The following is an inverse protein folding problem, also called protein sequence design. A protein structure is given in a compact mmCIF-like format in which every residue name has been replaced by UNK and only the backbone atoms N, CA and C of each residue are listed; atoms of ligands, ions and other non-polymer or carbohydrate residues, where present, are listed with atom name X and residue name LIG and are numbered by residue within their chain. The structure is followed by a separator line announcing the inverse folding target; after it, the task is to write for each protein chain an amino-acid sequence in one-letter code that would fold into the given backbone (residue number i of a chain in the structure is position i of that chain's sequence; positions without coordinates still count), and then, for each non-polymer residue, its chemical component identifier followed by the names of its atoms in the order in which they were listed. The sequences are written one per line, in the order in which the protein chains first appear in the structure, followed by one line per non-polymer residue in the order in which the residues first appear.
data_IF_215347340677
#
_entry.id   IF_215347340677
#
_cell.length_a   1.000
_cell.length_b   1.000
_cell.length_c   1.000
_cell.angle_alpha   90.00
_cell.angle_beta   90.00
_cell.angle_gamma   90.00
#
_symmetry.space_group_name_H-M   'P 1'
#
loop_
_entity.id
_entity.type
_entity.pdbx_description
1 polymer ?
#
# COMPACT_ATOMS: atom_id res chain seq x y z
N UNK A 1 13.45 25.06 9.99
CA UNK A 1 12.91 25.22 8.69
C UNK A 1 11.87 26.55 9.42
N UNK A 2 10.55 26.02 10.18
CA UNK A 2 9.49 26.85 10.28
C UNK A 2 10.21 28.62 10.40
N UNK A 3 11.02 28.69 10.67
CA UNK A 3 11.29 30.61 10.91
C UNK A 3 11.51 31.44 9.32
N UNK A 4 11.41 30.21 8.61
CA UNK A 4 11.38 31.30 7.19
C UNK A 4 12.75 32.06 6.85
N UNK A 5 13.57 32.61 8.18
CA UNK A 5 14.71 33.36 8.03
C UNK A 5 15.29 33.10 9.03
N UNK A 6 17.11 32.57 8.31
CA UNK A 6 17.75 32.52 9.80
C UNK A 6 19.12 34.16 9.75
N UNK A 7 18.88 34.86 10.86
CA UNK A 7 19.17 36.00 10.66
C UNK A 7 21.08 35.74 11.58
N UNK A 8 22.35 36.99 11.06
CA UNK A 8 23.15 37.00 11.54
C UNK A 8 23.66 37.98 11.51
N UNK A 9 24.44 37.94 12.62
CA UNK A 9 24.29 39.55 13.14
C UNK A 9 25.77 39.88 13.22
N UNK A 10 26.18 40.82 12.48
CA UNK A 10 27.88 41.32 12.45
C UNK A 10 28.08 42.50 12.97
N UNK A 11 29.53 42.12 14.43
CA UNK A 11 29.63 42.74 15.36
C UNK A 11 31.40 43.58 15.11
N UNK A 12 31.12 45.35 15.07
CA UNK A 12 32.86 45.60 15.38
C UNK A 12 32.53 45.99 16.78
N UNK A 13 34.49 45.44 17.02
CA UNK A 13 34.85 45.63 18.48
C UNK A 13 34.83 47.15 19.15
N UNK A 14 34.86 47.90 18.11
CA UNK A 14 34.41 49.46 18.56
C UNK A 14 33.88 50.02 17.16
N UNK A 15 33.06 51.66 17.92
CA UNK A 15 32.58 51.99 16.78
C UNK A 15 33.81 53.06 15.89
N UNK A 16 33.29 52.80 14.50
CA UNK A 16 34.58 53.49 13.43
C UNK A 16 33.84 54.67 13.53
N UNK A 17 34.64 55.59 13.02
CA UNK A 17 34.11 57.50 12.41
C UNK A 17 33.77 57.43 11.11
N UNK A 18 34.28 56.38 10.29
CA UNK A 18 33.86 56.00 9.04
C UNK A 18 33.06 54.93 8.76
N UNK A 19 32.52 54.57 7.67
CA UNK A 19 31.86 53.63 7.15
C UNK A 19 32.38 52.41 7.07
N UNK A 20 32.14 51.43 8.09
CA UNK A 20 32.98 50.32 7.53
C UNK A 20 31.79 48.95 6.55
N UNK A 21 31.90 48.66 5.65
CA UNK A 21 31.75 47.79 4.77
C UNK A 21 32.37 46.39 4.72
N UNK A 22 31.77 45.22 4.52
CA UNK A 22 32.10 43.91 4.47
C UNK A 22 31.40 43.00 3.36
N UNK A 23 32.20 42.42 2.43
CA UNK A 23 31.33 41.47 1.52
C UNK A 23 30.73 40.00 2.04
N UNK A 24 30.05 39.60 2.22
CA UNK A 24 29.09 38.28 2.50
C UNK A 24 28.90 37.32 1.45
N UNK A 25 28.90 36.25 1.87
CA UNK A 25 28.41 35.25 0.73
C UNK A 25 28.04 33.84 1.82
N UNK A 26 26.60 33.16 1.43
CA UNK A 26 26.57 31.78 1.92
C UNK A 26 27.21 30.83 0.70
N UNK A 27 27.87 29.47 1.43
CA UNK A 27 28.14 28.31 1.11
C UNK A 27 27.81 27.57 1.55
N UNK A 28 27.71 26.35 0.34
CA UNK A 28 27.12 25.06 0.97
C UNK A 28 27.54 24.08 2.15
N UNK A 29 27.17 23.75 2.81
CA UNK A 29 27.52 22.42 3.74
C UNK A 29 26.23 21.47 3.35
N UNK A 30 25.83 20.19 3.76
CA UNK A 30 24.80 19.54 3.88
C UNK A 30 23.32 20.21 2.97
N UNK A 31 23.31 21.26 3.44
CA UNK A 31 22.39 22.14 3.00
C UNK A 31 22.72 22.48 1.71
N UNK A 32 21.48 22.36 1.16
CA UNK A 32 21.50 22.28 -1.00
C UNK A 32 20.74 24.11 -0.87
N UNK A 33 21.60 25.20 -1.83
CA UNK A 33 21.10 26.18 -1.73
C UNK A 33 20.09 26.23 -3.19
N UNK A 34 18.47 26.61 -2.84
CA UNK A 34 17.47 27.30 -3.55
C UNK A 34 16.52 25.51 -3.22
N UNK A 35 16.95 24.61 -2.73
CA UNK A 35 15.89 23.52 -1.98
C UNK A 35 15.99 24.02 -0.10
N UNK A 36 16.68 24.53 0.15
CA UNK A 36 16.62 24.18 1.54
C UNK A 36 16.95 25.87 2.16
N UNK A 37 17.64 26.22 1.60
CA UNK A 37 17.62 27.87 2.15
C UNK A 37 17.94 28.76 0.33
N UNK A 38 17.75 29.93 0.22
CA UNK A 38 18.33 31.06 -0.64
C UNK A 38 19.47 31.84 -0.75
N UNK A 39 20.54 31.23 -1.36
CA UNK A 39 22.13 31.42 -1.29
C UNK A 39 22.07 33.16 -1.21
N UNK A 40 22.64 33.53 -0.87
CA UNK A 40 23.09 35.30 -0.46
C UNK A 40 23.92 35.64 -0.15
N UNK A 41 24.25 36.70 -1.00
CA UNK A 41 25.56 37.57 -1.17
C UNK A 41 25.37 39.42 -1.53
N UNK A 42 26.39 39.39 -0.84
CA UNK A 42 26.03 41.47 -1.14
C UNK A 42 27.24 41.74 -0.20
N UNK A 43 27.25 43.33 0.07
CA UNK A 43 27.67 44.11 0.97
C UNK A 43 26.92 44.23 2.18
N UNK A 44 27.42 44.44 3.26
CA UNK A 44 27.11 44.83 4.69
C UNK A 44 27.91 46.34 4.89
N UNK A 45 27.00 47.45 5.14
CA UNK A 45 27.27 48.30 5.57
C UNK A 45 27.20 48.67 6.99
N UNK A 46 27.81 49.03 7.68
CA UNK A 46 27.99 49.85 9.28
C UNK A 46 28.54 51.37 9.28
N UNK A 47 27.42 52.11 9.59
CA UNK A 47 27.48 53.28 9.58
C UNK A 47 28.56 53.78 10.38
N UNK A 48 28.90 54.68 10.19
CA UNK A 48 29.82 55.83 11.13
C UNK A 48 29.18 55.86 12.70
N UNK A 49 29.91 55.43 13.74
CA UNK A 49 29.25 54.93 15.08
C UNK A 49 28.63 53.94 15.80
N UNK A 50 28.27 53.19 14.37
CA UNK A 50 27.46 51.59 14.57
C UNK A 50 28.42 50.85 14.43
N UNK A 51 28.07 49.77 15.90
CA UNK A 51 29.22 48.68 15.52
C UNK A 51 28.19 47.16 15.48
N UNK A 52 26.94 46.99 15.11
CA UNK A 52 26.38 45.92 14.65
C UNK A 52 25.17 46.15 13.21
N UNK A 53 25.25 44.96 12.48
CA UNK A 53 24.24 45.07 11.37
C UNK A 53 23.49 43.56 11.46
N UNK A 54 23.34 43.22 10.58
CA UNK A 54 22.43 42.13 10.22
C UNK A 54 22.41 41.79 8.76
N UNK A 55 22.51 40.33 8.60
CA UNK A 55 22.25 39.30 7.53
C UNK A 55 21.57 38.99 7.71
N UNK A 56 20.43 38.09 6.34
CA UNK A 56 19.18 37.38 6.64
C UNK A 56 19.14 36.33 5.31
N UNK A 57 19.78 35.19 5.62
CA UNK A 57 19.70 34.56 4.87
C UNK A 57 18.37 33.85 4.86
N UNK A 58 17.10 33.69 3.95
CA UNK A 58 15.84 32.82 3.89
C UNK A 58 15.93 31.61 4.04
N UNK A 59 15.51 31.05 4.55
CA UNK A 59 15.33 29.10 4.68
C UNK A 59 14.20 28.70 4.20
N UNK A 60 14.15 27.70 3.36
CA UNK A 60 12.78 27.35 2.73
C UNK A 60 12.53 26.23 3.59
N UNK A 61 10.93 26.51 3.94
CA UNK A 61 9.98 25.38 4.89
C UNK A 61 9.20 24.80 3.67
N UNK A 62 9.21 23.48 4.20
CA UNK A 62 8.65 22.41 3.11
C UNK A 62 7.56 21.62 4.07
N UNK A 63 7.66 20.14 3.52
CA UNK A 63 6.75 19.02 4.23
C UNK A 63 7.89 17.38 4.37
N UNK A 64 8.99 17.73 4.29
CA UNK A 64 9.76 16.61 3.68
C UNK A 64 10.41 16.21 5.36
N UNK A 65 10.43 15.40 5.85
CA UNK A 65 11.35 14.50 6.96
C UNK A 65 12.47 14.52 6.76
N UNK A 66 13.54 15.46 7.43
CA UNK A 66 14.50 15.28 6.49
C UNK A 66 15.87 15.36 8.27
N UNK A 67 16.97 15.59 7.37
CA UNK A 67 18.30 15.68 8.70
C UNK A 67 18.40 16.70 8.98
N UNK A 68 18.92 17.55 10.10
CA UNK A 68 19.72 18.47 10.29
C UNK A 68 20.65 18.92 9.26
N UNK A 69 20.52 19.86 9.04
CA UNK A 69 21.91 20.09 7.96
C UNK A 69 22.40 21.46 7.84
N UNK A 70 23.61 21.80 7.21
CA UNK A 70 24.58 22.71 7.92
C UNK A 70 24.68 23.68 6.31
N UNK A 71 24.54 24.87 6.69
CA UNK A 71 25.29 26.06 5.48
C UNK A 71 26.39 26.71 5.98
N UNK A 72 26.95 27.54 5.20
CA UNK A 72 28.43 28.63 6.02
C UNK A 72 27.96 30.06 5.46
N UNK A 73 28.03 31.09 5.61
CA UNK A 73 27.88 32.12 5.95
C UNK A 73 29.39 32.59 5.66
N UNK A 74 30.09 33.56 4.85
CA UNK A 74 31.35 33.90 4.61
C UNK A 74 31.40 35.49 4.78
N UNK A 75 32.45 35.90 5.28
CA UNK A 75 32.79 37.30 5.08
C UNK A 75 34.35 37.70 4.77
N UNK A 76 33.94 38.44 3.73
CA UNK A 76 35.20 38.87 3.18
C UNK A 76 35.73 40.51 2.43
N UNK A 77 36.53 40.71 2.39
CA UNK A 77 36.66 42.55 1.66
C UNK A 77 36.08 43.59 2.72
N UNK A 78 36.83 43.57 3.64
CA UNK A 78 36.36 44.26 4.48
C UNK A 78 37.60 45.60 4.30
N UNK A 79 36.16 46.90 4.15
CA UNK A 79 36.55 48.40 4.03
C UNK A 79 36.42 48.94 4.97
N UNK A 80 37.71 49.87 6.09
CA UNK A 80 37.98 50.26 7.05
C UNK A 80 37.47 49.61 8.46
N UNK A 81 38.01 48.07 8.45
CA UNK A 81 38.02 47.12 9.97
C UNK A 81 39.12 45.90 8.73
N UNK A 82 39.11 45.05 10.22
CA UNK A 82 39.94 44.14 10.11
C UNK A 82 39.00 42.68 10.58
N UNK A 83 38.94 41.57 9.77
CA UNK A 83 37.86 40.67 10.09
C UNK A 83 38.55 39.93 11.01
N UNK A 84 38.08 39.42 12.39
CA UNK A 84 38.41 38.85 13.18
C UNK A 84 37.98 37.16 13.41
N UNK A 85 36.69 36.79 12.98
CA UNK A 85 36.43 35.85 12.17
C UNK A 85 35.47 35.74 11.07
N UNK A 86 35.88 35.17 9.93
CA UNK A 86 35.70 35.32 8.77
C UNK A 86 33.98 34.92 8.86
N UNK A 87 33.72 33.26 9.29
CA UNK A 87 33.11 32.49 9.04
C UNK A 87 31.40 31.93 10.20
N UNK A 88 30.61 31.71 10.01
CA UNK A 88 29.51 31.38 10.82
C UNK A 88 28.91 30.48 9.99
N UNK A 89 28.32 29.09 11.14
CA UNK A 89 27.42 28.27 10.67
C UNK A 89 26.02 28.44 10.71
N UNK A 90 25.33 27.75 9.76
CA UNK A 90 24.05 28.11 9.75
C UNK A 90 23.77 26.90 9.86
N UNK A 91 22.58 26.56 10.79
CA UNK A 91 22.12 25.02 11.32
C UNK A 91 20.77 25.51 10.79
N UNK A 92 20.28 24.50 9.88
CA UNK A 92 18.69 24.10 9.56
C UNK A 92 18.27 23.19 10.12
N UNK A 93 17.36 23.38 11.55
CA UNK A 93 16.98 22.15 11.71
C UNK A 93 15.63 21.26 11.48
N UNK A 94 15.53 20.11 10.94
CA UNK A 94 13.87 19.79 10.69
C UNK A 94 13.22 19.82 11.50
N UNK A 95 11.59 20.65 11.24
CA UNK A 95 10.62 20.75 12.00
C UNK A 95 9.52 19.82 11.25
N UNK A 96 9.49 18.92 10.80
CA UNK A 96 8.65 18.03 10.21
C UNK A 96 8.45 16.19 11.06
N UNK A 97 7.68 16.18 10.30
CA UNK A 97 7.20 15.02 11.15
C UNK A 97 7.56 13.77 10.71
N UNK A 98 8.47 12.71 11.49
CA UNK A 98 8.95 11.23 10.63
C UNK A 98 7.34 10.67 10.09
N UNK A 99 7.80 10.14 8.82
CA UNK A 99 6.22 9.60 8.18
C UNK A 99 5.92 8.57 9.09
N UNK A 100 4.10 8.16 8.79
CA UNK A 100 3.92 7.15 9.33
C UNK A 100 3.57 6.17 7.87
N UNK A 101 3.50 5.18 7.63
CA UNK A 101 3.23 3.92 6.98
C UNK A 101 1.87 3.65 7.25
N UNK A 102 0.77 3.17 6.10
CA UNK A 102 -0.41 2.43 6.06
C UNK A 102 -0.31 1.49 5.03
N UNK A 103 -1.12 0.51 4.80
CA UNK A 103 -1.39 -0.57 4.26
C UNK A 103 -2.80 -0.34 3.63
N UNK A 104 -2.95 -0.37 2.31
CA UNK A 104 -4.43 -0.77 1.78
C UNK A 104 -4.68 -2.40 1.32
N UNK A 105 -5.56 -2.48 1.53
CA UNK A 105 -6.15 -3.91 0.96
C UNK A 105 -6.03 -4.16 -0.80
N UNK A 106 -5.56 -5.99 -0.65
CA UNK A 106 -5.25 -6.17 -2.32
C UNK A 106 -6.60 -6.81 -2.70
N UNK A 107 -7.07 -6.81 -3.89
CA UNK A 107 -8.39 -7.54 -4.47
C UNK A 107 -7.95 -8.41 -5.49
N UNK A 108 -8.34 -9.59 -6.24
CA UNK A 108 -8.18 -10.34 -7.43
C UNK A 108 -9.02 -11.27 -7.70
N UNK A 109 -9.19 -11.70 -8.63
CA UNK A 109 -9.43 -13.36 -8.82
C UNK A 109 -8.54 -14.32 -8.89
N UNK A 110 -9.16 -15.57 -8.95
CA UNK A 110 -8.16 -16.62 -8.60
C UNK A 110 -6.99 -16.75 -9.93
N UNK A 111 -5.99 -17.28 -9.93
CA UNK A 111 -4.98 -17.09 -10.37
C UNK A 111 -4.28 -15.89 -10.86
N UNK A 112 -4.79 -14.96 -10.65
CA UNK A 112 -4.34 -12.88 -10.87
C UNK A 112 -3.48 -12.87 -9.65
N UNK A 113 -3.56 -11.37 -9.68
CA UNK A 113 -2.30 -10.73 -8.69
C UNK A 113 -3.22 -9.90 -8.11
N UNK A 114 -2.80 -10.17 -6.93
CA UNK A 114 -3.29 -8.72 -6.08
C UNK A 114 -2.18 -7.18 -5.41
N UNK A 115 -2.35 -6.58 -5.81
CA UNK A 115 -1.68 -5.23 -5.38
C UNK A 115 -1.47 -4.51 -4.27
N UNK A 116 -1.16 -4.77 -3.51
CA UNK A 116 -1.00 -3.88 -2.23
C UNK A 116 -0.40 -2.53 -2.80
N UNK A 117 -1.14 -1.30 -1.97
CA UNK A 117 -0.08 -0.02 -1.90
C UNK A 117 0.62 0.51 -0.57
N UNK A 118 1.39 0.62 0.08
CA UNK A 118 2.18 1.19 0.87
C UNK A 118 2.28 2.49 0.96
N UNK A 119 1.36 3.42 1.83
CA UNK A 119 1.53 4.81 1.68
C UNK A 119 1.88 5.39 2.70
N UNK A 120 2.77 7.07 2.67
CA UNK A 120 3.31 7.71 3.41
C UNK A 120 2.37 9.14 3.54
N UNK A 121 2.68 9.60 5.22
CA UNK A 121 1.54 10.90 5.17
C UNK A 121 2.57 11.64 4.63
N UNK A 122 4.06 11.96 4.72
CA UNK A 122 4.54 13.11 4.01
C UNK A 122 6.17 12.18 3.76
N UNK A 123 6.54 13.14 2.39
CA UNK A 123 7.61 12.60 1.72
C UNK A 123 8.74 12.44 3.01
N UNK A 124 10.22 11.69 2.69
CA UNK A 124 11.28 11.79 4.25
C UNK A 124 12.40 12.02 2.35
N UNK A 125 13.58 12.35 3.08
CA UNK A 125 14.51 12.68 2.04
C UNK A 125 15.46 11.55 2.28
N UNK A 126 15.39 10.28 3.40
CA UNK A 126 16.07 9.49 2.86
C UNK A 126 15.08 8.27 2.59
N UNK A 127 15.53 7.05 1.87
CA UNK A 127 14.87 6.19 1.80
C UNK A 127 14.23 5.46 2.84
N UNK A 128 12.54 5.27 2.97
CA UNK A 128 11.65 4.11 3.71
C UNK A 128 12.00 2.96 3.36
N UNK A 129 12.23 1.83 4.44
CA UNK A 129 12.24 0.53 4.07
C UNK A 129 11.22 -0.45 5.12
N UNK A 130 10.41 -1.12 5.01
CA UNK A 130 9.22 -2.28 5.52
C UNK A 130 9.40 -3.38 5.37
N UNK A 131 9.65 -4.45 5.83
CA UNK A 131 9.23 -5.24 5.77
C UNK A 131 7.45 -6.30 5.71
N UNK A 132 7.85 -6.42 4.82
CA UNK A 132 5.87 -7.52 4.44
C UNK A 132 5.83 -8.78 4.68
N UNK A 133 4.89 -9.41 5.16
CA UNK A 133 4.65 -10.59 5.26
C UNK A 133 3.23 -11.09 5.23
N UNK A 134 3.04 -12.06 3.66
CA UNK A 134 1.26 -12.68 3.42
C UNK A 134 1.54 -14.05 4.19
N UNK A 135 0.30 -13.97 5.23
CA UNK A 135 -0.02 -14.93 5.72
C UNK A 135 -1.69 -15.35 5.72
N UNK A 136 -1.83 -16.84 5.75
CA UNK A 136 -3.08 -17.59 5.69
C UNK A 136 -4.40 -16.72 6.67
N UNK A 137 -5.68 -17.24 5.91
CA UNK A 137 -6.49 -16.92 6.72
C UNK A 137 -7.95 -18.00 6.37
N UNK A 138 -8.76 -17.52 5.42
CA UNK A 138 -9.72 -18.35 5.01
C UNK A 138 -8.88 -19.04 3.66
N UNK A 139 -8.00 -18.29 2.88
CA UNK A 139 -7.12 -18.30 2.01
C UNK A 139 -6.16 -19.41 2.46
N UNK A 140 -5.69 -20.53 2.19
CA UNK A 140 -4.50 -21.12 2.59
C UNK A 140 -3.05 -21.11 1.33
N UNK A 141 -2.14 -20.84 2.15
CA UNK A 141 -0.35 -20.76 1.57
C UNK A 141 -0.28 -22.15 0.69
N UNK A 142 0.16 -21.88 -0.86
CA UNK A 142 0.57 -22.59 -1.36
C UNK A 142 -0.69 -23.87 -2.02
N UNK A 143 -2.21 -23.70 -1.85
CA UNK A 143 -3.16 -23.99 -2.39
C UNK A 143 -3.63 -22.46 -3.03
N UNK A 144 -4.13 -21.69 -2.47
CA UNK A 144 -4.97 -20.04 -3.25
C UNK A 144 -4.50 -19.14 -3.41
N UNK A 145 -2.76 -19.10 -2.50
CA UNK A 145 -1.75 -18.09 -3.29
C UNK A 145 -0.71 -18.54 -2.78
N UNK A 146 0.93 -17.88 -3.09
CA UNK A 146 2.18 -18.16 -2.62
C UNK A 146 2.55 -17.03 -1.73
N UNK A 147 2.71 -17.59 -0.24
CA UNK A 147 3.08 -16.52 0.81
C UNK A 147 4.57 -15.89 0.26
N UNK A 148 4.45 -14.14 0.48
CA UNK A 148 5.61 -13.73 0.60
C UNK A 148 6.30 -12.89 1.45
N UNK A 149 7.78 -13.09 1.73
CA UNK A 149 8.51 -12.50 2.70
C UNK A 149 9.39 -11.65 2.15
N UNK A 150 9.27 -10.31 2.23
CA UNK A 150 10.12 -9.24 2.00
C UNK A 150 10.32 -8.12 2.09
N UNK A 151 11.11 -7.32 1.90
CA UNK A 151 11.27 -5.54 2.24
C UNK A 151 11.09 -5.00 0.65
N UNK A 152 9.96 -4.01 0.98
CA UNK A 152 9.82 -2.70 0.46
C UNK A 152 10.20 -1.52 0.61
N UNK A 153 10.65 -0.88 -0.19
CA UNK A 153 11.40 0.39 -0.27
C UNK A 153 10.90 1.23 -0.70
N UNK A 154 10.28 2.29 0.12
CA UNK A 154 9.75 3.74 -0.64
C UNK A 154 11.08 4.90 -0.76
N UNK A 155 11.12 5.12 -2.39
CA UNK A 155 12.40 5.80 -2.29
C UNK A 155 12.16 7.37 -1.91
N UNK A 156 13.58 7.79 -1.25
CA UNK A 156 13.70 9.29 -0.85
C UNK A 156 12.42 10.34 -1.70
N UNK A 157 11.23 11.25 -1.59
CA UNK A 157 10.64 12.08 -1.69
C UNK A 157 9.85 11.81 -2.85
N UNK A 158 9.37 9.99 -2.63
CA UNK A 158 8.07 9.30 -2.92
C UNK A 158 7.56 8.83 -1.94
N UNK A 159 6.19 9.49 -1.73
CA UNK A 159 4.84 8.58 -0.65
C UNK A 159 4.39 7.63 -1.04
N UNK A 160 4.49 6.40 -2.07
CA UNK A 160 3.74 5.42 -1.97
C UNK A 160 4.90 4.57 -2.68
N UNK A 161 4.60 2.87 -2.49
CA UNK A 161 5.08 1.83 -3.19
C UNK A 161 4.41 0.72 -3.08
N UNK A 162 4.35 0.14 -4.51
CA UNK A 162 3.70 -1.09 -4.47
C UNK A 162 4.17 -2.49 -4.58
N UNK A 163 3.82 -3.44 -4.25
CA UNK A 163 4.20 -4.71 -4.25
C UNK A 163 2.78 -5.73 -4.78
N UNK A 164 3.03 -7.00 -4.85
CA UNK A 164 2.26 -7.96 -5.21
C UNK A 164 1.93 -9.45 -4.76
N UNK A 165 1.08 -9.86 -4.31
CA UNK A 165 0.79 -11.48 -4.12
C UNK A 165 0.25 -12.05 -5.25
N UNK A 166 0.86 -13.37 -5.77
CA UNK A 166 -0.08 -14.21 -6.79
C UNK A 166 -0.58 -14.69 -6.15
N UNK A 167 -1.87 -14.93 -6.85
CA UNK A 167 -3.14 -16.05 -6.21
C UNK A 167 -2.82 -17.28 -7.60
N UNK A 168 -3.22 -18.55 -7.17
CA UNK A 168 -3.11 -19.89 -7.64
C UNK A 168 -4.78 -19.82 -7.96
N UNK A 169 -4.78 -20.34 -9.44
CA UNK A 169 -6.27 -20.86 -10.32
C UNK A 169 -6.01 -22.13 -9.80
N UNK A 170 -7.59 -22.42 -9.67
CA UNK A 170 -7.56 -24.16 -10.42
C UNK A 170 -9.20 -24.28 -10.62
N UNK A 171 -10.09 -24.88 -10.51
CA UNK A 171 -11.20 -25.37 -11.17
C UNK A 171 -12.23 -26.01 -10.37
N UNK A 172 -12.07 -25.39 -9.34
CA UNK A 172 -13.28 -25.93 -8.19
C UNK A 172 -14.15 -24.26 -7.86
N UNK A 173 -15.46 -24.23 -8.07
CA UNK A 173 -15.69 -23.59 -7.38
C UNK A 173 -16.46 -23.44 -5.59
N UNK A 174 -15.66 -22.81 -5.28
CA UNK A 174 -15.05 -22.29 -3.66
C UNK A 174 -15.80 -20.50 -3.45
N UNK A 175 -15.56 -20.45 -1.95
CA UNK A 175 -16.37 -19.28 -1.56
C UNK A 175 -15.22 -18.17 -1.74
N UNK A 176 -15.32 -16.90 -1.88
CA UNK A 176 -14.25 -15.59 -1.64
C UNK A 176 -13.91 -15.86 -0.01
N UNK A 177 -12.56 -16.47 -0.55
CA UNK A 177 -11.44 -16.27 0.30
C UNK A 177 -10.51 -15.21 0.78
N UNK A 178 -9.88 -15.04 2.22
CA UNK A 178 -9.08 -13.89 2.53
C UNK A 178 -8.08 -14.61 3.04
N UNK A 179 -6.79 -14.03 2.88
CA UNK A 179 -5.65 -13.84 3.24
C UNK A 179 -5.35 -12.73 4.26
N UNK A 180 -4.14 -12.18 4.66
CA UNK A 180 -3.51 -10.82 5.66
C UNK A 180 -2.53 -10.64 5.22
N UNK A 181 -1.70 -9.36 5.02
CA UNK A 181 -0.80 -8.92 4.63
C UNK A 181 -0.16 -8.16 5.97
N UNK A 182 1.09 -8.15 6.62
CA UNK A 182 1.56 -7.48 7.59
C UNK A 182 2.67 -7.19 7.32
N UNK A 183 2.68 -5.30 7.67
CA UNK A 183 3.81 -4.80 7.80
C UNK A 183 4.90 -4.66 8.88
N UNK A 184 5.90 -4.52 8.82
CA UNK A 184 6.81 -5.09 10.07
C UNK A 184 8.33 -4.02 9.73
N UNK A 185 9.00 -3.92 10.81
CA UNK A 185 10.57 -3.74 11.40
C UNK A 185 10.52 -2.17 9.80
N UNK A 186 10.13 -1.25 10.27
CA UNK A 186 9.99 0.05 9.49
C UNK A 186 11.64 0.52 9.45
N UNK A 187 11.96 1.44 8.53
CA UNK A 187 12.69 2.44 9.08
C UNK A 187 13.04 3.71 8.33
N UNK A 188 13.30 4.64 9.21
CA UNK A 188 13.41 6.02 8.80
C UNK A 188 11.63 6.81 9.07
N UNK A 189 10.70 5.60 9.48
CA UNK A 189 9.01 5.87 9.50
C UNK A 189 8.27 5.01 10.74
N UNK A 190 7.70 5.48 11.09
CA UNK A 190 6.52 4.80 11.57
C UNK A 190 5.66 3.86 11.12
N UNK A 191 4.60 2.91 11.62
CA UNK A 191 3.52 2.21 11.02
C UNK A 191 2.32 2.95 12.01
N UNK A 192 1.56 2.85 11.20
CA UNK A 192 0.36 4.22 11.46
C UNK A 192 -1.27 2.85 11.16
N UNK A 193 -1.22 2.08 9.89
CA UNK A 193 -1.74 0.65 9.76
C UNK A 193 -0.87 -0.52 9.73
N UNK A 194 -0.65 -1.70 9.85
CA UNK A 194 0.04 -2.77 9.38
C UNK A 194 -0.37 -3.75 9.00
N UNK A 195 -1.42 -3.77 8.78
CA UNK A 195 -2.44 -5.38 8.37
C UNK A 195 -3.25 -4.71 7.23
N UNK A 196 -3.34 -5.31 6.14
CA UNK A 196 -3.92 -5.46 4.87
C UNK A 196 -5.00 -6.77 4.81
N UNK A 197 -5.93 -6.94 4.09
CA UNK A 197 -6.46 -8.15 3.80
C UNK A 197 -6.36 -8.00 2.03
N UNK A 198 -5.59 -9.19 2.10
CA UNK A 198 -5.76 -10.35 0.85
C UNK A 198 -7.09 -10.46 -0.03
N UNK A 199 -8.00 -10.35 -0.33
CA UNK A 199 -9.18 -10.92 -1.11
C UNK A 199 -8.87 -11.54 -2.45
N UNK A 200 -9.69 -12.62 -2.43
CA UNK A 200 -9.49 -13.61 -3.56
C UNK A 200 -11.00 -13.78 -3.56
N UNK A 201 -11.24 -13.72 -4.78
CA UNK A 201 -12.62 -14.00 -5.59
C UNK A 201 -12.86 -15.06 -6.61
N UNK A 202 -13.80 -15.91 -6.03
CA UNK A 202 -13.45 -17.52 -7.13
C UNK A 202 -14.30 -17.04 -8.47
N UNK A 203 -13.59 -17.36 -9.65
CA UNK A 203 -14.47 -17.55 -10.74
C UNK A 203 -14.81 -18.55 -11.52
N UNK A 204 -14.80 -19.63 -11.00
CA UNK A 204 -15.23 -21.31 -11.29
C UNK A 204 -16.75 -21.39 -10.93
N UNK A 205 -17.20 -22.03 -11.45
CA UNK A 205 -18.78 -22.72 -11.66
C UNK A 205 -18.85 -23.94 -11.70
N UNK A 206 -19.40 -24.78 -10.58
CA UNK A 206 -20.10 -25.96 -10.51
C UNK A 206 -20.89 -26.06 -11.87
N UNK A 207 -20.97 -27.28 -12.36
CA UNK A 207 -22.22 -27.67 -13.02
C UNK A 207 -22.57 -28.54 -12.99
N UNK A 208 -23.61 -28.83 -12.95
CA UNK A 208 -24.64 -30.56 -12.69
C UNK A 208 -25.21 -30.52 -13.91
N UNK A 209 -25.41 -32.06 -14.23
CA UNK A 209 -26.23 -33.12 -15.73
C UNK A 209 -26.60 -33.95 -14.94
N UNK A 210 -27.84 -34.54 -15.65
CA UNK A 210 -28.85 -35.47 -15.34
C UNK A 210 -28.69 -36.55 -16.55
N UNK A 211 -28.66 -38.15 -16.21
CA UNK A 211 -28.59 -39.09 -17.66
C UNK A 211 -29.93 -39.12 -17.84
N UNK A 212 -30.33 -40.01 -18.62
CA UNK A 212 -31.81 -40.64 -19.02
C UNK A 212 -31.36 -42.04 -18.21
N UNK A 213 -32.34 -42.74 -16.79
CA UNK A 213 -32.54 -43.69 -17.05
C UNK A 213 -33.53 -44.60 -17.54
N UNK A 214 -33.48 -46.48 -17.35
CA UNK A 214 -34.41 -47.33 -17.97
C UNK A 214 -34.36 -48.21 -16.70
N UNK A 215 -35.19 -48.58 -16.29
CA UNK A 215 -36.02 -49.75 -15.03
C UNK A 215 -37.21 -50.18 -15.95
N UNK A 216 -37.31 -51.52 -14.97
CA UNK A 216 -38.22 -52.35 -15.16
C UNK A 216 -39.67 -51.97 -14.91
N UNK A 217 -40.62 -51.96 -14.85
CA UNK A 217 -42.05 -52.03 -13.76
C UNK A 217 -42.05 -52.17 -12.26
N UNK A 218 -42.19 -51.68 -11.10
CA UNK A 218 -42.42 -52.06 -10.22
C UNK A 218 -40.51 -51.82 -9.57
N UNK A 219 -39.56 -50.92 -10.91
CA UNK A 219 -38.51 -50.85 -10.01
C UNK A 219 -38.42 -49.34 -9.70
N UNK A 220 -37.55 -49.17 -8.64
CA UNK A 220 -37.03 -47.43 -8.11
C UNK A 220 -35.67 -46.99 -8.76
N UNK A 221 -36.25 -46.08 -9.85
CA UNK A 221 -35.73 -45.20 -10.62
C UNK A 221 -34.86 -44.57 -9.94
N UNK A 222 -33.25 -44.87 -9.98
CA UNK A 222 -31.86 -43.56 -9.30
C UNK A 222 -31.09 -42.83 -10.26
N UNK A 223 -31.54 -41.46 -9.87
CA UNK A 223 -30.91 -40.70 -10.64
C UNK A 223 -29.52 -40.17 -10.29
N UNK A 224 -28.56 -40.31 -10.86
CA UNK A 224 -27.48 -39.62 -10.11
C UNK A 224 -27.31 -38.28 -10.43
N UNK A 225 -26.65 -37.40 -10.44
CA UNK A 225 -26.92 -36.38 -10.63
C UNK A 225 -24.73 -35.85 -10.43
N UNK A 226 -24.18 -35.74 -11.29
CA UNK A 226 -22.76 -35.67 -11.38
C UNK A 226 -22.69 -34.40 -11.12
N UNK A 227 -21.71 -33.46 -10.71
CA UNK A 227 -21.26 -32.16 -11.02
C UNK A 227 -19.93 -31.95 -11.86
N UNK A 228 -19.62 -30.68 -12.39
CA UNK A 228 -18.24 -31.33 -13.40
C UNK A 228 -17.18 -30.84 -12.26
N UNK A 229 -17.16 -30.36 -11.11
CA UNK A 229 -16.18 -30.02 -9.81
C UNK A 229 -16.90 -30.46 -8.70
N UNK A 230 -15.70 -30.27 -7.46
CA UNK A 230 -16.89 -29.72 -5.94
C UNK A 230 -17.22 -28.24 -5.70
N UNK A 231 -18.04 -28.15 -5.07
CA UNK A 231 -18.59 -26.61 -4.75
C UNK A 231 -18.08 -26.70 -3.20
N UNK A 232 -17.40 -25.51 -2.94
CA UNK A 232 -17.65 -24.71 -1.73
C UNK A 232 -18.68 -24.40 -0.58
N UNK A 233 -20.02 -24.66 -1.41
CA UNK A 233 -21.18 -24.76 -0.46
C UNK A 233 -21.73 -26.06 -0.99
N UNK A 234 -22.90 -26.08 -0.11
CA UNK A 234 -23.66 -27.08 -0.39
C UNK A 234 -24.37 -26.95 -1.70
N UNK A 235 -24.45 -27.40 -2.76
CA UNK A 235 -25.50 -27.20 -4.09
C UNK A 235 -27.23 -27.60 -3.98
N UNK A 236 -28.29 -27.02 -4.29
CA UNK A 236 -29.68 -27.58 -3.84
C UNK A 236 -30.01 -27.17 -5.49
N UNK A 237 -30.79 -28.38 -5.80
CA UNK A 237 -31.45 -29.00 -6.93
C UNK A 237 -32.82 -29.24 -6.72
N UNK A 238 -34.14 -28.47 -7.83
CA UNK A 238 -35.35 -28.77 -7.18
C UNK A 238 -35.58 -29.73 -8.77
N UNK A 239 -36.34 -31.23 -8.40
CA UNK A 239 -36.34 -31.61 -9.68
C UNK A 239 -37.97 -31.83 -9.25
N UNK A 240 -38.64 -32.45 -10.55
CA UNK A 240 -40.16 -32.74 -10.84
C UNK A 240 -40.06 -33.45 -11.69
N UNK A 241 -40.63 -34.92 -11.50
CA UNK A 241 -40.71 -35.27 -12.84
C UNK A 241 -42.34 -35.14 -13.15
N UNK A 242 -42.29 -35.39 -14.81
CA UNK A 242 -43.10 -34.98 -15.30
C UNK A 242 -43.93 -36.13 -16.07
N UNK A 243 -45.36 -36.36 -17.10
CA UNK A 243 -45.64 -37.53 -18.05
C UNK A 243 -44.61 -36.50 -19.51
N UNK A 244 -43.83 -37.72 -19.95
CA UNK A 244 -43.12 -37.55 -21.06
C UNK A 244 -43.94 -36.80 -22.39
N UNK A 245 -43.19 -36.18 -23.16
CA UNK A 245 -43.92 -35.76 -24.36
C UNK A 245 -44.48 -36.19 -25.36
N UNK A 246 -44.35 -37.31 -25.47
CA UNK A 246 -44.35 -37.53 -26.41
C UNK A 246 -44.66 -39.75 -26.66
N UNK A 247 -45.57 -40.25 -26.78
CA UNK A 247 -46.13 -41.29 -27.33
C UNK A 247 -45.60 -42.75 -26.70
N UNK A 248 -44.42 -42.96 -25.71
CA UNK A 248 -44.10 -44.57 -25.12
C UNK A 248 -43.97 -43.79 -23.41
N UNK A 249 -44.98 -44.02 -22.81
CA UNK A 249 -45.70 -42.84 -22.20
C UNK A 249 -45.93 -43.25 -20.88
N UNK A 250 -44.94 -43.42 -19.76
CA UNK A 250 -44.89 -43.52 -18.02
C UNK A 250 -45.60 -42.43 -18.10
N UNK A 251 -47.01 -42.19 -17.18
CA UNK A 251 -47.84 -41.33 -16.93
C UNK A 251 -47.67 -41.15 -15.32
N UNK A 252 -47.85 -40.12 -15.05
CA UNK A 252 -48.15 -39.85 -13.78
C UNK A 252 -49.30 -40.41 -12.90
N UNK A 253 -49.08 -40.85 -11.84
CA UNK A 253 -50.07 -41.23 -11.24
C UNK A 253 -50.34 -42.71 -11.44
N UNK A 254 -50.38 -43.20 -12.83
CA UNK A 254 -50.24 -44.32 -13.19
C UNK A 254 -49.65 -45.41 -13.41
N UNK A 255 -48.24 -45.28 -13.41
CA UNK A 255 -47.14 -45.72 -14.04
C UNK A 255 -45.65 -44.85 -13.26
N UNK A 256 -45.62 -44.07 -12.73
CA UNK A 256 -45.34 -43.35 -11.44
C UNK A 256 -45.81 -42.55 -10.48
N UNK A 257 -45.47 -42.44 -9.27
CA UNK A 257 -46.13 -41.43 -8.53
C UNK A 257 -45.21 -39.35 -8.63
N UNK A 258 -46.13 -38.50 -9.00
CA UNK A 258 -45.89 -37.47 -9.46
C UNK A 258 -45.05 -36.97 -8.58
N UNK A 259 -43.84 -36.94 -8.32
CA UNK A 259 -42.83 -36.89 -7.69
C UNK A 259 -41.81 -34.99 -7.51
N UNK A 260 -42.07 -34.32 -6.76
CA UNK A 260 -41.59 -32.96 -6.74
C UNK A 260 -40.54 -33.21 -5.20
N UNK A 261 -39.14 -32.92 -5.38
CA UNK A 261 -38.42 -32.91 -4.04
C UNK A 261 -36.90 -31.74 -4.50
N UNK A 262 -36.18 -31.49 -3.17
CA UNK A 262 -34.77 -31.02 -3.17
C UNK A 262 -33.92 -31.93 -3.25
N UNK A 263 -33.18 -32.15 -3.67
CA UNK A 263 -31.55 -32.87 -3.43
C UNK A 263 -30.86 -32.00 -3.55
N UNK A 264 -30.00 -32.00 -2.07
CA UNK A 264 -28.95 -31.28 -1.61
C UNK A 264 -27.44 -32.48 -1.91
N UNK A 265 -26.69 -31.92 -2.64
CA UNK A 265 -25.23 -32.16 -2.51
C UNK A 265 -24.16 -31.79 -1.77
N UNK A 266 -23.88 -32.08 -0.91
CA UNK A 266 -22.92 -31.51 -0.12
C UNK A 266 -21.80 -30.86 -0.12
N UNK A 267 -21.45 -29.97 0.46
CA UNK A 267 -20.24 -29.24 0.17
C UNK A 267 -18.46 -30.33 0.42
N UNK A 268 -17.86 -29.88 -1.09
CA UNK A 268 -16.73 -31.09 -1.47
C UNK A 268 -17.57 -31.94 -2.28
N UNK A 269 -18.49 -32.79 -2.06
CA UNK A 269 -19.00 -33.90 -2.86
C UNK A 269 -19.16 -33.44 -4.62
N UNK A 270 -18.78 -34.18 -5.42
CA UNK A 270 -19.55 -34.33 -6.70
C UNK A 270 -20.29 -34.53 -7.57
N UNK A 271 -21.02 -35.64 -6.73
CA UNK A 271 -22.15 -35.78 -6.82
C UNK A 271 -23.51 -35.80 -5.99
N UNK A 272 -24.68 -35.51 -6.20
CA UNK A 272 -26.17 -36.30 -5.98
C UNK A 272 -26.49 -37.44 -5.94
N UNK A 273 -27.58 -38.13 -5.39
CA UNK A 273 -28.33 -38.91 -6.02
C UNK A 273 -30.38 -39.05 -5.43
N UNK A 274 -31.25 -38.81 -6.26
CA UNK A 274 -32.06 -38.81 -6.16
C UNK A 274 -33.15 -40.36 -6.63
N UNK A 275 -34.21 -40.23 -5.98
CA UNK A 275 -35.03 -41.61 -6.22
C UNK A 275 -36.37 -41.28 -6.87
N UNK A 276 -36.83 -42.12 -7.60
CA UNK A 276 -38.29 -42.45 -8.22
C UNK A 276 -38.70 -43.34 -7.97
N UNK A 277 -39.89 -43.76 -6.97
CA UNK A 277 -40.43 -45.23 -7.08
C UNK A 277 -41.49 -45.39 -8.16
#
# INVERSE_FOLDING_TARGET
ESDGNATFTVTLSEASVEDVTVEYATGSGTATNGTDYTGTTGTLTLSAGVTTGTIVVPITTDTTDESDETATLTLSNPNNATIGDATSDLVITDDDATPAISISDGTTTEGGTATFTASLTNPSSEDITVEYESSSGTATNGSDFNAVTETLTISAGETTATFDVVTTADAKDELDETGTVTLSNPTNATISDNTADLVITDDDTANITIANQTIAEDGIASFPVPMSTTSGGPVTVVYTSSTGASGDNATDGADYPGTTGTLTIPTGSTAGVFTID
#
